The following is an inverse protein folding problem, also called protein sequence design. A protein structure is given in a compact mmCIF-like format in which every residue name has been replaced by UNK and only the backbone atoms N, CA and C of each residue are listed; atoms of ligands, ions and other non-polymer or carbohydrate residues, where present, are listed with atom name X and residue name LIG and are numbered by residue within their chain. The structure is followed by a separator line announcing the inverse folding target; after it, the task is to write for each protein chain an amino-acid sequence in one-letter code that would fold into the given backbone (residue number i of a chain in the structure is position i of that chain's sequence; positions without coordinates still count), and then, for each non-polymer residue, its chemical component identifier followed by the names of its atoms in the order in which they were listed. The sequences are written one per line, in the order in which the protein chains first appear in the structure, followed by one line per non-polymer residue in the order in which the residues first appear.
data_IF_193428253240
#
_entry.id   IF_193428253240
#
_cell.length_a   1.000
_cell.length_b   1.000
_cell.length_c   1.000
_cell.angle_alpha   90.00
_cell.angle_beta   90.00
_cell.angle_gamma   90.00
#
_symmetry.space_group_name_H-M   'P 1'
#
loop_
_entity.id
_entity.type
_entity.pdbx_description
1 polymer ?
#
# COMPACT_ATOMS: atom_id res chain seq x y z
N UNK A 1 40.78 -1.09 48.80
CA UNK A 1 40.67 -2.42 48.01
C UNK A 1 39.25 -2.02 47.43
N UNK A 2 38.67 -1.24 46.62
CA UNK A 2 37.36 -1.20 46.06
C UNK A 2 37.62 -0.59 44.43
N UNK A 3 38.63 -0.44 43.83
CA UNK A 3 39.27 0.37 42.55
C UNK A 3 39.37 -0.32 41.71
N UNK A 4 40.12 -1.58 41.83
CA UNK A 4 40.71 -2.52 40.75
C UNK A 4 39.93 -3.65 39.76
N UNK A 5 37.99 -3.72 40.89
CA UNK A 5 37.44 -4.61 40.11
C UNK A 5 36.34 -4.05 39.01
N UNK A 6 36.54 -2.33 38.64
CA UNK A 6 35.47 -1.77 37.95
C UNK A 6 36.29 -1.73 36.59
N UNK A 7 37.50 -2.20 35.87
CA UNK A 7 38.08 -2.06 35.01
C UNK A 7 37.69 -3.15 34.06
N UNK A 8 37.32 -4.33 34.33
CA UNK A 8 38.06 -5.48 33.52
C UNK A 8 36.40 -5.61 32.98
N UNK A 9 34.61 -5.33 33.42
CA UNK A 9 33.59 -5.39 32.87
C UNK A 9 33.24 -4.53 31.51
N UNK A 10 34.56 -3.75 31.39
CA UNK A 10 33.89 -2.53 29.98
C UNK A 10 35.06 -2.65 28.95
N UNK A 11 35.98 -4.02 28.96
CA UNK A 11 36.76 -4.39 27.60
C UNK A 11 35.94 -5.31 26.60
N UNK A 12 35.26 -5.89 27.50
CA UNK A 12 34.32 -6.91 26.61
C UNK A 12 33.25 -6.63 25.55
N UNK A 13 32.83 -5.62 25.34
CA UNK A 13 31.88 -5.44 24.91
C UNK A 13 32.04 -4.64 23.76
N UNK A 14 33.12 -3.90 23.62
CA UNK A 14 34.01 -3.81 21.97
C UNK A 14 34.31 -4.55 21.15
N UNK A 15 34.48 -6.15 21.25
CA UNK A 15 34.73 -6.64 20.36
C UNK A 15 33.97 -7.19 19.07
N UNK A 16 32.86 -7.19 19.33
CA UNK A 16 31.69 -7.48 18.39
C UNK A 16 30.93 -6.81 17.23
N UNK A 17 31.46 -5.44 16.82
CA UNK A 17 30.71 -5.05 15.56
C UNK A 17 31.48 -4.76 14.62
N UNK A 18 32.20 -5.42 14.18
CA UNK A 18 33.34 -5.19 12.80
C UNK A 18 33.12 -6.19 11.83
N UNK A 19 31.92 -7.03 11.68
CA UNK A 19 31.95 -8.31 10.65
C UNK A 19 30.33 -7.50 10.15
N UNK A 20 29.17 -6.61 10.53
CA UNK A 20 28.28 -6.82 9.32
C UNK A 20 28.69 -5.58 8.15
N UNK A 21 28.51 -6.25 6.63
CA UNK A 21 28.43 -5.25 5.81
C UNK A 21 27.29 -4.23 5.79
N UNK A 22 27.78 -2.67 5.48
CA UNK A 22 26.51 -2.02 5.57
C UNK A 22 25.59 -2.59 4.32
N UNK A 23 24.39 -2.65 5.10
CA UNK A 23 23.17 -2.86 4.51
C UNK A 23 22.99 -1.51 3.87
N UNK A 24 22.78 -1.66 2.58
CA UNK A 24 22.66 -0.32 1.46
C UNK A 24 21.17 0.20 1.96
N UNK A 25 21.17 1.63 2.04
CA UNK A 25 20.04 2.20 2.93
C UNK A 25 19.05 2.60 1.53
N UNK A 26 17.98 1.40 1.14
CA UNK A 26 17.15 1.35 0.08
C UNK A 26 15.84 2.29 0.31
N UNK A 27 15.80 2.55 1.74
CA UNK A 27 14.61 3.30 2.06
C UNK A 27 14.81 5.22 2.23
N UNK A 28 15.64 5.52 2.37
CA UNK A 28 15.91 6.81 2.29
C UNK A 28 14.97 7.75 0.97
N UNK A 29 14.22 6.98 -0.53
CA UNK A 29 14.15 7.53 -1.28
C UNK A 29 13.12 7.30 -1.84
N UNK A 30 11.69 6.27 -1.11
CA UNK A 30 10.49 6.45 -1.45
C UNK A 30 9.66 8.01 -1.53
N UNK A 31 10.27 8.40 -2.35
CA UNK A 31 9.43 9.93 -2.29
C UNK A 31 8.51 10.53 -2.03
N UNK A 32 8.60 11.64 -1.01
CA UNK A 32 7.20 12.52 -0.36
C UNK A 32 8.15 14.02 -0.71
N UNK A 33 9.07 14.05 -1.37
CA UNK A 33 9.20 15.72 -1.24
C UNK A 33 9.47 16.83 -2.60
N UNK A 34 8.86 15.90 -3.56
CA UNK A 34 8.47 16.82 -4.58
C UNK A 34 6.44 17.11 -4.59
N UNK A 35 6.02 17.87 -4.60
CA UNK A 35 4.86 18.28 -4.47
C UNK A 35 4.07 17.95 -5.90
N UNK A 36 3.34 17.12 -6.13
CA UNK A 36 2.44 16.99 -7.02
C UNK A 36 1.95 18.10 -8.49
N UNK A 37 2.48 18.97 -7.92
CA UNK A 37 2.74 20.32 -8.60
C UNK A 37 3.09 21.28 -9.11
N UNK A 38 4.54 20.25 -8.68
CA UNK A 38 5.88 20.72 -9.68
C UNK A 38 6.10 20.37 -11.09
N UNK A 39 7.17 21.62 -11.53
CA UNK A 39 7.44 21.21 -12.63
C UNK A 39 8.26 20.02 -13.34
N UNK A 40 7.46 19.26 -14.25
CA UNK A 40 8.02 18.19 -14.57
C UNK A 40 9.56 18.46 -14.72
N UNK A 41 10.56 17.51 -14.70
CA UNK A 41 12.25 17.60 -14.52
C UNK A 41 12.32 17.41 -16.59
N UNK A 42 13.85 18.27 -17.17
CA UNK A 42 13.53 17.98 -18.19
C UNK A 42 14.08 16.72 -18.69
N UNK A 43 14.09 16.82 -20.05
CA UNK A 43 14.66 15.29 -20.74
C UNK A 43 15.66 15.08 -20.52
N UNK A 44 16.50 13.98 -19.85
CA UNK A 44 17.57 13.50 -19.62
C UNK A 44 18.09 13.71 -18.17
N UNK A 45 17.16 13.68 -17.20
CA UNK A 45 17.74 14.10 -15.84
C UNK A 45 16.24 13.80 -14.99
N UNK A 46 17.29 13.20 -13.67
CA UNK A 46 15.97 12.51 -12.70
C UNK A 46 15.18 13.66 -11.88
N UNK A 47 14.40 13.55 -11.43
CA UNK A 47 13.60 13.79 -10.49
C UNK A 47 14.36 15.31 -9.70
N UNK A 48 15.82 14.66 -9.06
CA UNK A 48 16.38 15.74 -8.59
C UNK A 48 17.09 16.35 -9.80
N UNK A 49 16.88 16.14 -10.48
CA UNK A 49 17.76 17.14 -12.01
C UNK A 49 19.57 16.54 -12.28
N UNK A 50 19.59 15.21 -11.67
CA UNK A 50 21.08 14.43 -12.17
C UNK A 50 20.93 13.95 -13.20
N UNK A 51 21.94 13.93 -13.65
CA UNK A 51 21.93 13.11 -15.80
C UNK A 51 21.86 11.92 -15.52
N UNK A 52 20.47 10.83 -16.51
CA UNK A 52 20.41 9.76 -16.37
C UNK A 52 22.04 9.26 -16.97
N UNK A 53 21.91 8.19 -15.95
CA UNK A 53 23.24 7.58 -16.42
C UNK A 53 22.61 6.54 -17.68
N UNK A 54 23.27 6.11 -18.78
CA UNK A 54 23.32 5.68 -19.95
C UNK A 54 23.17 4.38 -19.92
N UNK A 55 22.49 3.63 -20.17
CA UNK A 55 22.25 2.13 -20.38
C UNK A 55 23.33 1.79 -20.82
N UNK A 56 24.27 0.86 -19.56
CA UNK A 56 25.43 0.12 -19.24
C UNK A 56 25.17 -0.91 -20.94
N UNK A 57 26.03 -0.45 -21.08
CA UNK A 57 26.72 -1.32 -22.76
C UNK A 57 26.41 -2.09 -22.42
N UNK A 58 25.59 -3.13 -23.16
CA UNK A 58 25.10 -4.56 -23.44
C UNK A 58 26.43 -5.42 -23.60
N UNK A 59 27.50 -5.93 -23.19
CA UNK A 59 28.81 -6.91 -23.54
C UNK A 59 27.69 -8.11 -23.90
N UNK A 60 27.24 -8.56 -25.23
CA UNK A 60 27.35 -10.05 -25.62
C UNK A 60 28.75 -10.72 -25.95
N UNK A 61 29.05 -11.21 -24.69
CA UNK A 61 29.98 -12.46 -24.61
C UNK A 61 28.52 -13.68 -25.18
N UNK A 62 29.69 -14.20 -25.96
CA UNK A 62 28.99 -15.60 -27.01
C UNK A 62 29.54 -16.61 -25.73
N UNK A 63 28.56 -17.55 -25.17
CA UNK A 63 28.74 -18.65 -24.24
C UNK A 63 28.99 -19.62 -25.01
N UNK A 64 29.91 -20.45 -25.59
CA UNK A 64 29.83 -21.84 -26.31
C UNK A 64 29.11 -22.29 -25.89
N UNK A 65 28.55 -23.52 -26.30
CA UNK A 65 27.93 -24.38 -25.92
C UNK A 65 28.18 -25.41 -25.23
N UNK A 66 27.92 -26.16 -24.03
CA UNK A 66 29.00 -27.61 -23.16
C UNK A 66 28.55 -27.91 -23.96
N UNK A 67 29.83 -28.55 -24.75
CA UNK A 67 30.19 -30.34 -25.20
C UNK A 67 29.07 -30.98 -24.17
N UNK A 68 28.33 -31.92 -24.57
CA UNK A 68 28.09 -33.31 -23.74
C UNK A 68 29.05 -34.02 -22.93
N UNK A 69 29.03 -34.11 -21.87
CA UNK A 69 29.95 -34.63 -21.11
C UNK A 69 29.33 -36.16 -21.31
N UNK A 70 30.86 -37.05 -21.80
CA UNK A 70 30.70 -38.48 -22.01
C UNK A 70 29.99 -38.96 -20.64
N UNK A 71 29.32 -39.75 -20.71
CA UNK A 71 28.03 -40.75 -20.27
C UNK A 71 29.04 -41.95 -19.43
N UNK A 72 29.45 -42.11 -18.66
CA UNK A 72 30.21 -43.28 -17.91
C UNK A 72 28.46 -44.47 -17.87
N UNK A 73 28.23 -45.57 -17.82
CA UNK A 73 27.65 -46.40 -17.36
C UNK A 73 27.45 -46.71 -16.06
N UNK A 74 26.92 -45.78 -15.19
CA UNK A 74 26.59 -45.48 -13.99
C UNK A 74 25.41 -46.51 -13.61
N UNK A 75 25.06 -47.80 -12.87
CA UNK A 75 24.28 -48.59 -12.14
C UNK A 75 23.15 -48.19 -11.85
N UNK A 76 21.90 -47.92 -12.64
CA UNK A 76 20.70 -48.01 -12.34
C UNK A 76 20.43 -49.38 -11.39
N UNK A 77 21.10 -48.92 -9.92
CA UNK A 77 20.36 -49.98 -9.21
C UNK A 77 18.46 -50.14 -8.78
N UNK A 78 18.31 -51.22 -9.81
CA UNK A 78 17.15 -51.36 -9.53
C UNK A 78 16.39 -51.88 -8.11
N UNK A 79 15.48 -51.22 -7.76
CA UNK A 79 14.93 -50.97 -6.68
C UNK A 79 14.16 -52.61 -7.01
N UNK A 80 14.41 -53.58 -6.16
CA UNK A 80 13.60 -55.03 -5.94
C UNK A 80 13.99 -56.48 -7.29
N UNK A 81 15.28 -56.35 -6.74
CA UNK A 81 15.47 -57.92 -7.06
C UNK A 81 15.10 -58.46 -6.03
N UNK A 82 14.22 -59.57 -6.05
CA UNK A 82 14.23 -59.76 -4.66
C UNK A 82 14.72 -61.22 -5.19
N UNK A 83 16.09 -61.18 -4.37
CA UNK A 83 16.89 -62.22 -4.09
C UNK A 83 16.15 -63.36 -3.15
N UNK A 84 15.66 -64.48 -4.15
CA UNK A 84 15.18 -65.45 -3.05
C UNK A 84 15.95 -66.28 -2.12
N UNK A 85 15.73 -65.61 -1.31
CA UNK A 85 16.87 -66.18 0.56
C UNK A 85 16.35 -65.78 1.73
N UNK A 86 14.91 -66.85 1.50
CA UNK A 86 13.76 -66.13 2.22
C UNK A 86 13.18 -67.26 2.82
N UNK A 87 13.61 -68.47 4.21
CA UNK A 87 13.04 -69.17 4.53
C UNK A 87 10.98 -69.76 4.19
N UNK A 88 11.41 -70.85 4.16
CA UNK A 88 9.42 -71.09 4.22
C UNK A 88 8.31 -70.47 4.85
N UNK A 89 9.03 -69.55 5.86
CA UNK A 89 7.81 -68.32 6.88
C UNK A 89 7.54 -67.56 5.76
N UNK A 90 8.74 -67.00 4.65
CA UNK A 90 8.51 -65.63 4.04
C UNK A 90 7.43 -65.66 2.62
N UNK A 91 7.52 -66.83 2.35
CA UNK A 91 6.65 -67.51 1.24
C UNK A 91 5.27 -67.73 1.20
N UNK A 92 4.99 -68.02 2.61
CA UNK A 92 3.90 -68.20 3.57
C UNK A 92 3.24 -67.17 3.97
N UNK A 93 3.87 -65.86 4.39
CA UNK A 93 3.56 -64.25 4.62
C UNK A 93 3.57 -63.84 3.40
N UNK A 94 4.17 -63.86 2.41
CA UNK A 94 3.91 -63.10 0.87
C UNK A 94 2.21 -63.90 0.43
N UNK A 95 2.26 -65.08 0.31
CA UNK A 95 0.84 -65.68 -0.31
C UNK A 95 -0.31 -64.93 0.57
N UNK A 96 0.09 -65.51 1.85
CA UNK A 96 -1.03 -64.77 2.93
C UNK A 96 -1.49 -63.07 2.51
N UNK A 97 -0.46 -62.24 2.23
CA UNK A 97 -0.64 -60.96 2.03
C UNK A 97 -1.07 -61.06 0.15
N UNK A 98 -1.23 -61.55 -0.84
CA UNK A 98 -1.77 -61.85 -1.90
C UNK A 98 -2.75 -62.30 -1.67
N UNK A 99 -3.33 -63.04 -0.71
CA UNK A 99 -4.65 -63.84 -0.99
C UNK A 99 -5.48 -62.95 -0.24
N UNK A 100 -5.17 -62.03 0.74
CA UNK A 100 -6.00 -61.12 1.19
C UNK A 100 -5.76 -59.96 0.35
N UNK A 101 -4.96 -59.73 -0.54
CA UNK A 101 -5.46 -58.43 -1.57
C UNK A 101 -6.13 -58.48 -2.98
N UNK A 102 -6.17 -60.11 -3.00
CA UNK A 102 -7.15 -60.91 -3.91
C UNK A 102 -8.41 -60.69 -3.16
N UNK A 103 -8.46 -61.04 -2.15
CA UNK A 103 -10.19 -61.18 -1.57
C UNK A 103 -10.71 -59.50 -1.43
N UNK A 104 -10.26 -58.92 -1.63
CA UNK A 104 -10.50 -57.23 -1.32
C UNK A 104 -10.81 -56.45 -2.85
N UNK A 105 -10.49 -57.19 -3.88
CA UNK A 105 -10.29 -56.42 -5.03
C UNK A 105 -11.95 -57.16 -5.75
N UNK A 106 -12.25 -56.43 -6.76
CA UNK A 106 -13.56 -57.04 -7.35
C UNK A 106 -13.21 -58.27 -8.11
N UNK A 107 -12.55 -59.35 -8.18
CA UNK A 107 -11.86 -60.08 -8.63
C UNK A 107 -11.42 -59.93 -10.28
N UNK A 108 -10.65 -58.58 -10.49
CA UNK A 108 -10.36 -58.40 -11.92
C UNK A 108 -9.04 -58.01 -11.31
N UNK A 109 -8.31 -58.87 -11.64
CA UNK A 109 -6.38 -58.06 -11.57
C UNK A 109 -6.13 -56.92 -11.49
N UNK A 110 -5.31 -56.53 -10.82
CA UNK A 110 -4.85 -54.98 -10.44
C UNK A 110 -3.91 -54.84 -11.99
N UNK A 111 -4.41 -53.33 -12.80
CA UNK A 111 -3.85 -52.97 -13.47
C UNK A 111 -2.38 -52.32 -13.34
N UNK A 112 -1.44 -53.36 -13.76
CA UNK A 112 0.22 -53.37 -13.54
C UNK A 112 0.54 -52.28 -13.93
N UNK A 113 0.56 -51.14 -13.45
CA UNK A 113 1.21 -49.90 -13.78
C UNK A 113 2.96 -50.17 -14.16
N UNK A 114 2.82 -50.48 -15.54
CA UNK A 114 4.53 -50.75 -16.15
C UNK A 114 4.92 -49.54 -17.07
N UNK A 115 6.01 -49.01 -17.64
CA UNK A 115 6.03 -48.07 -18.18
C UNK A 115 6.16 -48.43 -19.44
N UNK A 116 6.00 -49.79 -20.11
CA UNK A 116 5.69 -50.35 -20.99
C UNK A 116 4.57 -50.29 -21.48
N UNK A 117 3.15 -50.01 -20.78
CA UNK A 117 1.93 -49.97 -21.23
C UNK A 117 1.25 -48.40 -22.25
N UNK A 118 0.50 -48.39 -22.74
CA UNK A 118 0.34 -47.40 -23.79
C UNK A 118 -0.28 -46.31 -23.09
N UNK A 119 0.40 -45.08 -23.29
CA UNK A 119 -0.11 -43.80 -22.62
C UNK A 119 -1.78 -43.46 -22.55
N UNK A 120 -2.40 -43.24 -21.41
CA UNK A 120 -3.87 -42.44 -22.23
C UNK A 120 -3.62 -41.54 -22.55
N UNK A 121 -4.76 -41.82 -23.98
CA UNK A 121 -5.19 -40.83 -24.78
C UNK A 121 -5.95 -39.99 -24.45
N UNK A 122 -5.29 -38.42 -24.18
CA UNK A 122 -5.38 -37.14 -23.77
C UNK A 122 -6.96 -36.44 -24.39
N UNK A 123 -7.99 -36.55 -24.04
CA UNK A 123 -9.15 -36.19 -25.12
C UNK A 123 -9.69 -35.32 -24.67
N UNK A 124 -9.04 -33.80 -24.73
CA UNK A 124 -9.37 -32.98 -24.46
C UNK A 124 -8.88 -31.67 -23.56
N UNK A 125 -8.73 -30.56 -23.73
CA UNK A 125 -8.01 -29.40 -22.44
C UNK A 125 -8.11 -29.78 -21.09
N UNK A 126 -7.80 -29.99 -20.68
CA UNK A 126 -8.89 -29.66 -19.08
C UNK A 126 -7.74 -28.89 -18.42
N UNK A 127 -6.96 -28.42 -18.48
CA UNK A 127 -6.39 -27.37 -17.56
C UNK A 127 -4.89 -26.37 -17.97
N UNK A 128 -4.92 -25.67 -18.75
CA UNK A 128 -4.39 -24.72 -19.35
C UNK A 128 -5.55 -23.57 -20.22
N UNK A 129 -5.13 -22.24 -19.78
CA UNK A 129 -5.81 -21.45 -20.18
C UNK A 129 -4.95 -21.04 -21.37
N UNK A 130 -5.50 -20.92 -22.98
CA UNK A 130 -4.83 -20.43 -24.12
C UNK A 130 -4.56 -19.29 -24.56
N UNK A 131 -4.74 -18.44 -23.51
CA UNK A 131 -4.65 -16.99 -23.55
C UNK A 131 -3.40 -16.15 -23.61
N UNK A 132 -2.18 -17.24 -23.55
CA UNK A 132 -0.97 -17.05 -24.10
C UNK A 132 -0.45 -17.80 -25.79
N UNK A 133 -1.36 -18.73 -26.04
CA UNK A 133 -0.89 -19.21 -26.84
C UNK A 133 -1.74 -17.92 -27.97
N UNK A 134 -0.47 -17.65 -29.09
CA UNK A 134 -0.69 -16.47 -30.21
C UNK A 134 -1.90 -16.98 -31.68
N UNK A 135 -1.88 -18.62 -31.28
CA UNK A 135 -2.27 -19.47 -32.15
C UNK A 135 -4.08 -19.44 -32.09
N UNK A 136 -4.12 -20.21 -30.82
CA UNK A 136 -5.48 -20.20 -30.43
C UNK A 136 -6.00 -18.51 -30.10
N UNK A 137 -5.40 -17.58 -29.64
CA UNK A 137 -6.16 -16.03 -29.44
C UNK A 137 -6.23 -15.26 -31.05
N UNK A 138 -5.35 -15.69 -31.87
CA UNK A 138 -5.85 -14.98 -33.14
C UNK A 138 -7.06 -15.92 -34.27
N UNK A 139 -7.43 -16.82 -33.99
CA UNK A 139 -8.38 -17.74 -34.39
C UNK A 139 -9.97 -16.87 -33.67
N UNK A 140 -9.56 -16.53 -32.39
CA UNK A 140 -10.86 -16.22 -31.67
C UNK A 140 -10.90 -13.99 -31.57
N UNK A 141 -9.85 -14.18 -31.80
CA UNK A 141 -10.16 -12.20 -32.12
C UNK A 141 -9.14 -12.09 -33.49
N UNK A 142 -10.35 -11.82 -33.74
CA UNK A 142 -9.68 -11.18 -35.50
C UNK A 142 -9.38 -9.52 -35.32
N UNK A 143 -8.91 -8.53 -36.33
CA UNK A 143 -8.65 -7.41 -36.18
C UNK A 143 -9.94 -6.79 -36.17
N UNK A 144 -10.72 -7.25 -36.71
CA UNK A 144 -12.08 -6.45 -37.20
C UNK A 144 -13.01 -6.64 -35.82
N UNK A 145 -13.02 -7.81 -35.01
CA UNK A 145 -13.23 -7.42 -33.71
C UNK A 145 -13.86 -6.73 -32.59
N UNK A 146 -11.36 -6.61 -32.90
CA UNK A 146 -10.73 -5.66 -32.19
C UNK A 146 -11.37 -4.40 -32.45
N UNK A 147 -11.61 -3.97 -33.67
CA UNK A 147 -11.93 -2.81 -34.35
C UNK A 147 -13.37 -2.01 -33.90
N UNK A 148 -14.15 -3.05 -33.92
CA UNK A 148 -15.31 -3.11 -33.41
C UNK A 148 -16.14 -2.82 -32.30
N UNK A 149 -14.42 -3.67 -31.20
CA UNK A 149 -15.25 -3.35 -29.85
C UNK A 149 -14.37 -1.77 -29.06
N UNK A 150 -13.33 -1.58 -29.74
CA UNK A 150 -12.38 -0.19 -29.77
C UNK A 150 -13.56 1.01 -30.28
N UNK A 151 -14.72 0.86 -31.27
CA UNK A 151 -15.41 1.89 -31.64
C UNK A 151 -16.81 1.52 -30.35
N UNK A 152 -17.61 0.34 -29.87
CA UNK A 152 -18.20 0.25 -28.94
C UNK A 152 -17.17 1.27 -27.87
N UNK A 153 -16.38 1.29 -27.68
CA UNK A 153 -15.51 1.49 -26.22
C UNK A 153 -15.44 2.85 -26.32
N UNK A 154 -15.11 3.67 -27.56
CA UNK A 154 -15.19 5.33 -27.88
C UNK A 154 -16.47 5.91 -27.91
N UNK A 155 -17.39 4.73 -28.39
CA UNK A 155 -19.08 5.54 -28.43
C UNK A 155 -19.26 5.82 -26.97
N UNK A 156 -19.32 5.10 -26.20
CA UNK A 156 -19.43 5.08 -24.68
C UNK A 156 -18.59 6.08 -23.75
N UNK A 157 -17.12 6.11 -24.11
CA UNK A 157 -16.60 7.02 -23.83
C UNK A 157 -17.04 8.15 -23.52
N UNK A 158 -17.25 8.85 -22.42
CA UNK A 158 -17.17 10.59 -22.12
C UNK A 158 -16.39 10.93 -21.12
N UNK A 159 -15.61 12.13 -21.88
CA UNK A 159 -14.72 13.02 -21.27
C UNK A 159 -15.49 14.23 -20.39
N UNK A 160 -15.76 14.22 -19.44
CA UNK A 160 -15.88 14.88 -18.49
C UNK A 160 -15.08 16.33 -18.11
N UNK A 161 -15.02 17.46 -18.50
CA UNK A 161 -14.02 18.66 -18.59
C UNK A 161 -14.30 18.72 -16.64
N UNK A 162 -13.03 19.13 -16.31
CA UNK A 162 -13.15 19.93 -14.96
C UNK A 162 -14.15 21.32 -14.94
N UNK A 163 -15.17 21.37 -14.28
CA UNK A 163 -16.22 22.28 -14.59
C UNK A 163 -15.61 23.53 -13.27
N UNK A 164 -15.09 24.54 -13.26
CA UNK A 164 -15.09 25.28 -12.05
C UNK A 164 -15.70 25.49 -10.91
N UNK A 165 -15.35 25.31 -9.33
CA UNK A 165 -16.18 25.25 -8.31
C UNK A 165 -16.95 26.20 -8.24
N UNK A 166 -18.52 25.71 -8.16
CA UNK A 166 -19.49 26.87 -8.37
C UNK A 166 -18.68 27.82 -6.91
N UNK A 167 -19.26 29.10 -7.05
CA UNK A 167 -18.93 30.25 -6.36
C UNK A 167 -20.57 29.97 -5.77
N UNK A 168 -20.56 30.13 -3.92
CA UNK A 168 -21.39 30.59 -3.50
C UNK A 168 -21.96 31.99 -3.79
N UNK A 169 -23.51 31.83 -4.38
CA UNK A 169 -23.95 32.59 -4.45
C UNK A 169 -24.80 33.32 -3.26
N UNK A 170 -24.61 34.61 -3.00
CA UNK A 170 -25.11 35.69 -2.34
C UNK A 170 -24.33 35.86 -1.22
N UNK A 171 -24.64 37.20 0.09
CA UNK A 171 -24.00 37.75 0.65
C UNK A 171 -23.97 36.84 2.03
N UNK A 172 -22.86 35.64 1.53
CA UNK A 172 -22.39 34.58 2.86
C UNK A 172 -21.83 35.46 3.49
N UNK A 173 -22.69 35.88 5.07
CA UNK A 173 -21.91 36.92 6.42
C UNK A 173 -20.75 36.52 6.85
N UNK A 174 -20.27 37.05 7.35
CA UNK A 174 -18.80 37.09 8.22
C UNK A 174 -18.33 35.65 7.98
N UNK A 175 -17.17 35.58 7.02
CA UNK A 175 -16.72 34.32 7.06
C UNK A 175 -15.23 33.81 8.57
N UNK A 176 -16.33 33.29 9.30
CA UNK A 176 -15.40 32.96 10.98
C UNK A 176 -13.93 32.16 10.60
N UNK A 177 -13.60 31.77 9.25
CA UNK A 177 -12.35 31.06 8.87
C UNK A 177 -11.36 32.61 8.30
N UNK A 178 -11.92 32.96 7.93
CA UNK A 178 -11.39 34.09 7.15
C UNK A 178 -10.96 35.22 8.04
N UNK A 179 -11.87 35.40 9.15
CA UNK A 179 -11.60 36.67 10.77
C UNK A 179 -10.59 35.43 11.16
N UNK A 180 -10.23 34.20 11.40
CA UNK A 180 -9.58 33.83 12.24
C UNK A 180 -8.46 33.71 11.42
N UNK A 181 -8.07 33.68 10.18
CA UNK A 181 -6.42 33.48 9.44
C UNK A 181 -6.48 35.31 9.31
N UNK A 182 -7.20 36.21 9.94
CA UNK A 182 -6.69 37.10 9.60
C UNK A 182 -6.48 38.17 11.41
N UNK A 183 -7.24 37.53 12.07
CA UNK A 183 -6.98 37.81 13.14
C UNK A 183 -6.00 37.76 13.99
N UNK A 184 -5.36 38.97 14.59
CA UNK A 184 -3.77 38.85 15.08
C UNK A 184 -4.30 38.83 16.74
N UNK A 185 -5.14 38.54 17.37
CA UNK A 185 -5.85 38.96 18.23
C UNK A 185 -5.23 37.44 19.22
N UNK A 186 -4.41 37.51 20.37
CA UNK A 186 -4.02 36.24 21.04
C UNK A 186 -5.27 35.87 22.26
N UNK A 187 -5.98 34.94 21.95
CA UNK A 187 -6.85 34.14 23.02
C UNK A 187 -6.64 34.47 24.35
N UNK A 188 -8.05 35.02 25.04
CA UNK A 188 -8.11 35.01 26.15
C UNK A 188 -7.34 36.71 27.00
N UNK A 189 -6.72 37.01 25.60
CA UNK A 189 -6.13 38.28 25.73
C UNK A 189 -7.03 39.48 25.80
N UNK A 190 -7.71 40.37 26.27
CA UNK A 190 -8.26 41.64 26.18
C UNK A 190 -7.84 42.66 25.36
N UNK A 191 -8.10 42.87 24.13
CA UNK A 191 -8.08 43.84 23.12
C UNK A 191 -9.10 44.90 23.34
N UNK A 192 -10.11 44.60 23.64
CA UNK A 192 -11.53 45.23 23.17
C UNK A 192 -12.12 45.20 24.84
N UNK A 193 -12.38 46.71 25.61
CA UNK A 193 -12.71 46.62 26.91
C UNK A 193 -14.65 46.57 26.81
N UNK A 194 -14.82 45.64 27.75
CA UNK A 194 -16.16 45.20 27.90
C UNK A 194 -16.85 45.89 29.16
N UNK A 195 -17.72 46.46 29.17
CA UNK A 195 -18.34 47.30 30.35
C UNK A 195 -19.90 46.95 30.53
N UNK A 196 -20.36 46.28 31.51
CA UNK A 196 -21.87 45.90 31.92
C UNK A 196 -21.36 45.10 32.86
N UNK A 197 -22.97 45.35 34.08
CA UNK A 197 -23.52 44.72 34.77
C UNK A 197 -23.71 43.20 34.56
N UNK A 198 -23.33 42.14 35.18
CA UNK A 198 -23.66 40.78 35.61
C UNK A 198 -23.21 40.30 33.69
N UNK A 199 -22.31 40.46 33.38
CA UNK A 199 -21.63 40.72 31.27
C UNK A 199 -21.26 39.16 31.26
N UNK A 200 -20.53 38.64 32.40
CA UNK A 200 -20.33 37.28 32.44
C UNK A 200 -21.72 36.04 32.31
N UNK A 201 -22.51 36.33 33.68
CA UNK A 201 -23.68 35.72 33.16
C UNK A 201 -24.86 35.73 31.87
N UNK A 202 -24.68 36.79 31.53
CA UNK A 202 -25.60 36.99 30.37
C UNK A 202 -24.93 36.25 29.36
N UNK A 203 -23.34 36.35 29.49
CA UNK A 203 -22.80 35.79 27.75
C UNK A 203 -23.01 34.27 27.83
N UNK A 204 -22.38 33.60 29.18
CA UNK A 204 -23.35 32.01 29.35
C UNK A 204 -24.55 31.64 28.63
N UNK A 205 -25.41 32.58 29.11
CA UNK A 205 -27.13 32.37 28.34
C UNK A 205 -27.02 32.62 27.30
N UNK A 206 -26.61 33.70 26.29
CA UNK A 206 -26.59 33.92 25.14
C UNK A 206 -25.61 33.28 24.21
N UNK A 207 -24.60 32.35 24.59
CA UNK A 207 -23.53 31.56 24.39
C UNK A 207 -24.10 30.48 24.02
N UNK A 208 -24.98 30.07 25.62
CA UNK A 208 -25.78 28.82 24.85
C UNK A 208 -27.39 28.58 23.95
N UNK A 209 -27.20 29.61 23.28
CA UNK A 209 -28.78 30.12 22.43
C UNK A 209 -27.93 29.41 21.57
N UNK A 210 -26.52 29.24 20.83
CA UNK A 210 -26.04 28.85 19.38
C UNK A 210 -25.84 27.05 19.97
N UNK A 211 -26.29 26.91 18.70
CA UNK A 211 -25.88 25.37 17.93
C UNK A 211 -23.92 24.85 18.08
N UNK A 212 -23.47 25.87 18.07
CA UNK A 212 -21.75 26.04 17.70
C UNK A 212 -20.96 27.28 18.15
N UNK A 213 -19.90 27.29 18.46
CA UNK A 213 -19.19 28.37 18.60
C UNK A 213 -18.95 29.04 17.21
N UNK A 214 -19.04 28.25 15.91
CA UNK A 214 -18.84 28.90 14.73
C UNK A 214 -19.94 29.82 14.41
N UNK A 215 -21.01 29.71 15.49
CA UNK A 215 -22.02 30.11 14.79
C UNK A 215 -22.32 31.67 15.40
N UNK A 216 -21.77 31.00 16.82
CA UNK A 216 -21.69 32.51 17.73
C UNK A 216 -20.77 33.25 16.91
N UNK A 217 -19.78 32.71 16.84
CA UNK A 217 -18.78 33.81 16.29
C UNK A 217 -19.57 34.65 14.27
N UNK A 218 -19.74 34.08 13.91
CA UNK A 218 -20.56 34.10 12.86
C UNK A 218 -21.20 35.19 13.35
N UNK A 219 -22.37 35.11 13.97
CA UNK A 219 -23.48 36.04 14.62
C UNK A 219 -22.60 37.45 15.43
N UNK A 220 -21.60 36.86 15.96
CA UNK A 220 -20.56 38.12 16.65
C UNK A 220 -20.49 39.13 15.57
N UNK A 221 -19.96 38.49 14.75
CA UNK A 221 -18.94 39.59 13.07
C UNK A 221 -20.41 40.27 12.67
N UNK A 222 -21.15 39.50 12.09
CA UNK A 222 -22.48 39.96 11.69
C UNK A 222 -23.03 41.25 12.29
N UNK A 223 -22.85 41.29 14.20
CA UNK A 223 -23.35 42.28 14.48
C UNK A 223 -22.53 43.53 14.62
N UNK A 224 -21.35 43.37 14.43
CA UNK A 224 -20.46 44.26 14.49
C UNK A 224 -19.48 43.84 15.18
N UNK A 225 -19.02 43.06 16.12
CA UNK A 225 -17.70 42.49 16.62
C UNK A 225 -16.58 42.69 15.86
N UNK A 226 -15.30 42.89 16.62
CA UNK A 226 -15.21 42.95 17.58
C UNK A 226 -15.27 44.19 18.40
N UNK A 227 -15.05 44.64 17.32
CA UNK A 227 -15.60 46.40 17.99
C UNK A 227 -16.71 46.66 18.70
N UNK A 228 -18.07 46.12 18.18
CA UNK A 228 -19.33 46.37 19.11
C UNK A 228 -19.78 44.93 19.44
N UNK A 229 -19.90 44.18 20.41
CA UNK A 229 -20.51 42.97 21.24
C UNK A 229 -21.70 43.36 21.54
N UNK A 230 -22.37 43.64 20.52
CA UNK A 230 -23.83 43.96 20.49
C UNK A 230 -24.95 42.42 21.47
N UNK A 231 -24.47 40.97 21.20
CA UNK A 231 -25.16 39.96 21.40
C UNK A 231 -24.30 39.76 22.82
N UNK A 232 -23.42 40.25 23.34
CA UNK A 232 -22.90 40.11 24.91
C UNK A 232 -22.53 38.48 24.65
N UNK A 233 -21.36 38.53 23.44
CA UNK A 233 -20.52 37.42 23.67
C UNK A 233 -19.30 36.66 23.50
N UNK A 234 -18.50 37.95 23.85
CA UNK A 234 -17.51 37.91 24.02
C UNK A 234 -16.98 39.04 25.60
N UNK A 235 -16.68 38.21 26.33
CA UNK A 235 -17.09 39.23 27.56
C UNK A 235 -15.03 38.87 28.56
N UNK A 236 -14.37 38.52 27.78
CA UNK A 236 -13.35 38.65 28.24
C UNK A 236 -12.50 39.60 27.32
N UNK A 237 -13.29 39.98 26.10
CA UNK A 237 -12.91 40.63 24.59
C UNK A 237 -11.89 40.88 24.22
N UNK A 238 -11.40 39.71 24.25
CA UNK A 238 -10.66 39.13 22.89
C UNK A 238 -10.45 39.28 21.21
N UNK A 239 -11.79 39.39 20.96
CA UNK A 239 -12.88 39.36 19.76
C UNK A 239 -12.81 37.90 19.14
N UNK A 240 -13.75 36.90 20.10
CA UNK A 240 -13.65 35.61 19.78
C UNK A 240 -14.70 35.93 20.82
N UNK A 241 -16.10 34.81 20.40
CA UNK A 241 -17.09 35.04 20.81
C UNK A 241 -17.34 33.90 21.71
N UNK A 242 -18.08 33.63 22.45
CA UNK A 242 -17.67 32.14 23.40
C UNK A 242 -16.79 31.70 23.38
N UNK A 243 -17.01 30.37 23.56
CA UNK A 243 -15.42 29.30 23.18
C UNK A 243 -14.84 28.73 22.04
N UNK A 244 -15.06 30.08 20.93
CA UNK A 244 -14.38 29.96 19.54
C UNK A 244 -13.08 30.06 19.81
N UNK A 245 -12.26 29.06 19.22
CA UNK A 245 -10.74 29.41 19.04
C UNK A 245 -10.20 29.32 17.61
N UNK A 246 -9.46 30.75 17.30
CA UNK A 246 -9.24 30.47 15.82
C UNK A 246 -8.31 30.06 15.78
N UNK A 247 -7.31 29.33 16.46
CA UNK A 247 -6.08 28.51 16.39
C UNK A 247 -6.20 27.14 15.88
N UNK A 248 -7.36 26.76 15.69
CA UNK A 248 -7.90 25.52 15.31
C UNK A 248 -7.64 25.54 13.35
N UNK A 249 -8.21 27.11 13.22
CA UNK A 249 -8.33 27.14 12.31
C UNK A 249 -6.55 27.95 11.34
N UNK A 250 -6.05 28.61 12.28
CA UNK A 250 -5.08 28.84 11.57
C UNK A 250 -3.53 27.49 11.69
N UNK A 251 -3.59 26.67 12.16
CA UNK A 251 -3.09 25.46 12.38
C UNK A 251 -3.12 24.95 11.00
N UNK A 252 -4.80 24.61 10.62
CA UNK A 252 -5.35 23.91 9.60
C UNK A 252 -4.42 24.05 7.99
N UNK A 253 -4.21 25.62 8.08
CA UNK A 253 -3.49 26.72 7.06
C UNK A 253 -1.97 25.80 7.50
N UNK A 254 -1.23 26.16 8.27
CA UNK A 254 0.30 25.68 8.44
C UNK A 254 0.75 24.40 8.15
N UNK A 255 0.09 23.39 7.72
CA UNK A 255 0.47 22.08 7.30
C UNK A 255 0.53 22.14 5.36
#
# INVERSE_FOLDING_TARGET
MRVFVSLISVGSVLALTACTPAVPDSGAEAGFDTSPFDAPPPAGTTIFGEPLVPPIRVESTSLDAPTAAPRSPGSSTSAGTFRASSGNSDIASETAAALSASQSNTGQAPLQASPSNPAPLIVGNAGISDENDFGAVSSRQSIESDADRLAENRSQYQVIEPTAVPVRQGDAGPNVVSYALSATNPLGTRIYSRTGINLRAKSERNCAGYRSSDLAQQAFLEAGGPKRDRLALDVDGDGYACDWDPLVYQHAVQN
#
